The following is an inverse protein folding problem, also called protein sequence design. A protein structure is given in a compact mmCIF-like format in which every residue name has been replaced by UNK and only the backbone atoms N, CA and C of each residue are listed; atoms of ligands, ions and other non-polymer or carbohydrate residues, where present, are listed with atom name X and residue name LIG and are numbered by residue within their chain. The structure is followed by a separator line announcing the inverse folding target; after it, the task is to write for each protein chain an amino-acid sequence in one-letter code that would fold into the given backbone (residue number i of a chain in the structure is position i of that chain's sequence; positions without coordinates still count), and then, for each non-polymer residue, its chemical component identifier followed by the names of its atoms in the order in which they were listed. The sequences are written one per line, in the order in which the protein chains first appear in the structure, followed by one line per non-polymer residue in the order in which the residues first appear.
data_IF_056384589569
#
_entry.id   IF_056384589569
#
_cell.length_a   1.000
_cell.length_b   1.000
_cell.length_c   1.000
_cell.angle_alpha   90.00
_cell.angle_beta   90.00
_cell.angle_gamma   90.00
#
_symmetry.space_group_name_H-M   'P 1'
#
loop_
_entity.id
_entity.type
_entity.pdbx_description
1 polymer ?
#
# COMPACT_ATOMS: atom_id res chain seq x y z
N UNK A 1 46.44 14.13 -9.03
CA UNK A 1 46.21 15.42 -8.03
C UNK A 1 44.75 15.92 -8.34
N UNK A 2 44.28 15.45 -6.76
CA UNK A 2 42.81 15.99 -6.35
C UNK A 2 43.16 17.46 -5.96
N UNK A 3 41.94 18.45 -6.29
CA UNK A 3 41.54 19.95 -6.47
C UNK A 3 41.55 19.40 -4.26
N UNK A 4 42.13 20.98 -4.30
CA UNK A 4 41.15 21.44 -2.85
C UNK A 4 39.90 21.70 -2.56
N UNK A 5 39.09 21.73 -1.40
CA UNK A 5 37.91 21.96 -1.22
C UNK A 5 37.59 23.66 -1.68
N UNK A 6 36.67 24.55 -1.83
CA UNK A 6 36.04 25.55 -1.33
C UNK A 6 36.83 26.24 -0.66
N UNK A 7 36.62 27.73 -0.13
CA UNK A 7 36.98 28.36 1.19
C UNK A 7 38.19 28.69 1.48
N UNK A 8 37.99 29.73 2.22
CA UNK A 8 39.40 30.47 2.79
C UNK A 8 40.61 29.17 3.93
N UNK A 9 39.55 28.29 3.97
CA UNK A 9 40.58 26.98 4.84
C UNK A 9 40.83 25.95 4.16
N UNK A 10 40.26 25.92 2.63
CA UNK A 10 39.95 24.55 1.81
C UNK A 10 39.17 23.98 2.42
N UNK A 11 38.35 24.08 3.52
CA UNK A 11 37.33 22.85 4.20
C UNK A 11 35.86 22.46 3.07
N UNK A 12 35.67 23.13 1.47
CA UNK A 12 34.47 22.99 0.82
C UNK A 12 34.43 21.63 0.60
N UNK A 13 33.35 21.34 0.00
CA UNK A 13 32.87 20.12 -0.83
C UNK A 13 33.85 20.21 -2.02
N UNK A 14 35.28 19.40 -2.23
CA UNK A 14 36.12 19.10 -2.83
C UNK A 14 35.13 17.71 -4.58
N UNK A 15 33.83 16.91 -3.99
CA UNK A 15 33.24 16.02 -4.96
C UNK A 15 31.99 16.33 -5.50
N UNK A 16 31.67 16.73 -6.63
CA UNK A 16 30.34 17.32 -6.91
C UNK A 16 29.29 16.16 -6.37
N UNK A 17 28.07 16.74 -5.58
CA UNK A 17 27.20 16.78 -5.48
C UNK A 17 26.32 15.53 -6.56
N UNK A 18 26.24 14.00 -6.06
CA UNK A 18 25.70 13.18 -7.09
C UNK A 18 24.12 13.30 -6.73
N UNK A 19 23.44 13.56 -7.63
CA UNK A 19 21.70 13.58 -7.55
C UNK A 19 21.33 11.89 -8.11
N UNK A 20 20.42 11.57 -7.67
CA UNK A 20 19.70 10.10 -7.78
C UNK A 20 18.23 10.65 -8.62
N UNK A 21 18.43 10.26 -10.17
CA UNK A 21 16.97 10.44 -11.14
C UNK A 21 15.91 9.26 -10.57
N UNK A 22 15.10 9.72 -10.65
CA UNK A 22 14.18 9.25 -10.42
C UNK A 22 12.57 9.26 -11.36
N UNK A 23 12.50 8.07 -11.99
CA UNK A 23 11.95 7.67 -13.20
C UNK A 23 10.72 7.24 -13.11
N UNK A 24 9.95 7.00 -11.62
CA UNK A 24 8.57 6.36 -11.40
C UNK A 24 7.96 7.66 -10.84
N UNK A 25 6.50 7.28 -10.78
CA UNK A 25 5.43 7.81 -10.02
C UNK A 25 5.32 7.38 -8.48
N UNK A 26 5.77 6.86 -7.84
CA UNK A 26 6.09 5.95 -6.19
C UNK A 26 6.32 7.31 -5.55
N UNK A 27 5.68 7.30 -4.63
CA UNK A 27 5.94 7.88 -3.44
C UNK A 27 6.92 7.72 -2.39
N UNK A 28 7.63 8.84 -2.20
CA UNK A 28 8.72 8.24 -0.63
C UNK A 28 8.17 7.06 -0.10
N UNK A 29 8.76 5.90 0.55
CA UNK A 29 8.33 5.26 0.96
C UNK A 29 6.95 3.85 0.76
N UNK A 30 6.76 4.23 -0.74
CA UNK A 30 6.30 3.35 -1.68
C UNK A 30 6.97 1.98 -1.41
N UNK A 31 6.12 0.82 -1.11
CA UNK A 31 6.65 -0.66 -1.56
C UNK A 31 5.80 -1.02 -2.22
N UNK A 32 6.53 -1.71 -3.37
CA UNK A 32 6.18 -2.20 -4.82
C UNK A 32 5.22 -3.31 -4.17
N UNK A 33 5.27 -3.95 -3.03
CA UNK A 33 5.08 -5.42 -2.47
C UNK A 33 3.90 -5.30 -1.82
N UNK A 34 3.02 -4.09 -1.71
CA UNK A 34 1.96 -4.02 -1.56
C UNK A 34 0.70 -4.21 -1.97
N UNK A 35 1.03 -3.60 -3.08
CA UNK A 35 0.42 -3.91 -4.62
C UNK A 35 -0.82 -5.76 -4.58
N UNK A 36 0.35 -6.27 -4.48
CA UNK A 36 0.15 -7.83 -4.25
C UNK A 36 -0.08 -8.62 -2.93
N UNK A 37 -0.41 -8.00 -1.87
CA UNK A 37 -0.64 -8.11 -0.72
C UNK A 37 -2.21 -8.70 -0.67
N UNK A 38 -2.80 -7.98 -1.82
CA UNK A 38 -4.61 -7.88 -1.73
C UNK A 38 -5.20 -8.58 -2.59
N UNK A 39 -5.74 -10.00 -2.31
CA UNK A 39 -6.21 -10.63 -3.26
C UNK A 39 -7.89 -10.35 -3.02
N UNK A 40 -8.51 -9.83 -3.89
CA UNK A 40 -9.93 -9.34 -3.39
C UNK A 40 -10.41 -10.19 -3.82
N UNK A 41 -10.24 -11.45 -4.23
CA UNK A 41 -11.03 -13.22 -4.86
C UNK A 41 -11.21 -13.54 -3.06
N UNK A 42 -10.27 -13.55 -2.43
CA UNK A 42 -10.03 -14.43 -1.09
C UNK A 42 -11.34 -13.94 -0.43
N UNK A 43 -11.19 -12.31 -0.50
CA UNK A 43 -12.42 -11.52 0.30
C UNK A 43 -13.46 -12.19 0.31
N UNK A 44 -14.03 -11.96 -1.39
CA UNK A 44 -15.07 -12.22 -1.84
C UNK A 44 -15.49 -13.74 -1.23
N UNK A 45 -14.86 -14.77 -1.33
CA UNK A 45 -14.81 -16.03 -1.49
C UNK A 45 -15.19 -16.48 0.17
N UNK A 46 -14.88 -15.88 1.10
CA UNK A 46 -14.37 -15.41 2.63
C UNK A 46 -15.87 -14.97 2.94
N UNK A 47 -16.33 -14.11 1.91
CA UNK A 47 -17.59 -13.30 2.50
C UNK A 47 -18.84 -14.09 2.04
N UNK A 48 -18.76 -14.87 0.96
CA UNK A 48 -19.66 -15.68 0.57
C UNK A 48 -19.85 -16.77 1.47
N UNK A 49 -18.80 -17.64 2.15
CA UNK A 49 -18.57 -18.84 2.49
C UNK A 49 -19.35 -18.83 4.09
N UNK A 50 -18.67 -17.34 4.68
CA UNK A 50 -19.69 -17.04 6.19
C UNK A 50 -20.77 -16.64 5.78
N UNK A 51 -22.16 -16.42 4.85
CA UNK A 51 -22.97 -15.87 4.43
C UNK A 51 -24.05 -17.25 4.81
N UNK A 52 -23.21 -18.27 4.30
CA UNK A 52 -24.00 -19.40 4.13
C UNK A 52 -23.53 -20.44 5.94
N UNK A 53 -25.09 -20.50 6.56
CA UNK A 53 -24.97 -21.42 7.55
C UNK A 53 -25.56 -22.57 7.69
N UNK A 54 -24.95 -23.70 7.38
CA UNK A 54 -25.76 -25.28 8.07
C UNK A 54 -25.87 -25.53 9.28
N UNK A 55 -26.92 -25.84 9.18
CA UNK A 55 -27.28 -26.43 10.79
C UNK A 55 -27.81 -27.67 10.54
N UNK A 56 -27.49 -28.60 11.20
CA UNK A 56 -27.94 -29.85 11.59
C UNK A 56 -28.79 -29.88 12.69
N UNK A 57 -30.22 -30.81 11.93
CA UNK A 57 -31.35 -30.85 12.91
C UNK A 57 -31.32 -32.43 12.68
N UNK A 58 -32.54 -33.01 13.84
CA UNK A 58 -32.10 -34.42 13.70
C UNK A 58 -33.08 -35.13 12.40
N UNK A 59 -33.83 -34.03 11.25
CA UNK A 59 -34.22 -34.88 10.31
C UNK A 59 -33.09 -34.54 9.41
N UNK A 60 -31.83 -34.21 9.22
CA UNK A 60 -31.06 -33.88 8.26
C UNK A 60 -30.15 -32.12 8.12
N UNK A 61 -29.40 -32.07 6.84
CA UNK A 61 -28.63 -31.32 7.08
C UNK A 61 -30.16 -30.30 6.95
N UNK A 62 -30.26 -28.26 6.79
CA UNK A 62 -30.63 -27.13 6.60
C UNK A 62 -29.55 -26.35 6.29
N UNK A 63 -29.80 -25.69 5.37
CA UNK A 63 -28.85 -24.69 4.96
C UNK A 63 -29.43 -23.34 5.00
N UNK A 64 -29.05 -22.29 5.25
CA UNK A 64 -29.70 -21.03 5.48
C UNK A 64 -28.73 -20.21 5.11
N UNK A 65 -28.81 -19.12 4.07
CA UNK A 65 -28.23 -17.70 3.80
C UNK A 65 -28.74 -16.84 5.20
N UNK A 66 -27.70 -15.99 5.69
CA UNK A 66 -27.60 -14.88 6.25
C UNK A 66 -28.32 -13.45 5.70
N UNK A 67 -28.45 -13.41 4.67
CA UNK A 67 -28.63 -12.21 3.91
C UNK A 67 -28.04 -12.17 2.78
N UNK A 68 -28.47 -10.74 2.15
CA UNK A 68 -27.78 -10.39 1.17
C UNK A 68 -26.90 -9.79 1.01
N UNK A 69 -25.62 -10.12 0.29
CA UNK A 69 -24.29 -9.67 0.89
C UNK A 69 -23.86 -8.36 -0.04
N UNK A 70 -23.49 -7.43 1.17
CA UNK A 70 -22.94 -5.80 0.51
C UNK A 70 -22.28 -6.28 -0.56
N UNK A 71 -21.90 -5.28 -1.84
CA UNK A 71 -20.45 -5.50 -2.90
C UNK A 71 -19.47 -5.65 -2.36
N UNK A 72 -18.69 -6.47 -2.58
CA UNK A 72 -16.95 -6.68 -2.02
C UNK A 72 -16.10 -5.45 -3.27
N UNK A 73 -15.38 -4.76 -2.63
CA UNK A 73 -14.68 -4.07 -3.21
C UNK A 73 -13.21 -4.77 -3.73
N UNK A 74 -12.91 -4.53 -4.96
CA UNK A 74 -11.75 -5.11 -5.56
C UNK A 74 -10.75 -4.47 -5.31
N UNK A 75 -10.87 -3.72 -3.95
CA UNK A 75 -9.61 -2.51 -3.46
C UNK A 75 -9.66 -2.83 -1.99
N UNK A 76 -8.19 -3.14 -1.06
CA UNK A 76 -8.40 -2.74 0.12
C UNK A 76 -8.19 -1.49 0.74
N UNK A 77 -8.98 -0.90 1.54
CA UNK A 77 -9.38 0.17 2.44
C UNK A 77 -7.81 0.62 3.15
N UNK A 78 -7.55 1.55 2.60
CA UNK A 78 -6.15 2.02 2.45
C UNK A 78 -6.28 2.83 4.40
N UNK A 79 -5.66 2.20 5.10
CA UNK A 79 -5.44 2.93 6.29
C UNK A 79 -4.72 4.78 6.29
N UNK A 80 -5.29 5.47 5.96
CA UNK A 80 -4.52 7.01 5.90
C UNK A 80 -3.50 6.85 7.06
N UNK A 81 -2.68 6.78 7.30
CA UNK A 81 -2.24 6.93 8.83
C UNK A 81 -1.17 8.31 8.81
N UNK A 82 -2.54 9.47 9.31
CA UNK A 82 -2.34 10.93 9.36
C UNK A 82 -0.85 11.41 10.19
N UNK A 83 0.12 10.99 9.87
CA UNK A 83 1.31 11.25 10.14
C UNK A 83 1.26 12.77 9.44
N UNK A 84 1.88 14.14 10.01
CA UNK A 84 2.45 15.05 10.04
C UNK A 84 3.41 14.76 8.65
N UNK A 85 2.97 15.31 7.14
CA UNK A 85 3.98 15.56 6.40
C UNK A 85 4.40 16.81 6.66
N UNK A 86 5.57 17.07 6.82
CA UNK A 86 6.63 17.92 6.66
C UNK A 86 6.72 18.45 5.08
N UNK A 87 6.08 17.62 4.09
CA UNK A 87 6.03 18.65 3.05
C UNK A 87 5.22 16.98 1.95
N UNK A 88 4.27 17.91 1.25
CA UNK A 88 2.91 17.65 0.50
C UNK A 88 2.79 17.23 -0.82
N UNK A 89 2.55 16.01 -1.08
CA UNK A 89 1.95 15.72 -2.24
C UNK A 89 2.25 15.95 -3.64
N UNK A 90 3.50 16.07 -3.81
CA UNK A 90 3.83 16.57 -5.48
C UNK A 90 3.61 15.63 -6.69
N UNK A 91 2.22 15.54 -7.26
CA UNK A 91 2.09 15.14 -8.66
C UNK A 91 0.99 16.51 -8.97
N UNK A 92 1.51 16.61 -10.13
CA UNK A 92 1.10 18.17 -11.36
C UNK A 92 2.08 17.95 -12.69
N UNK A 93 0.92 17.47 -13.86
CA UNK A 93 1.55 17.53 -14.81
C UNK A 93 1.98 16.05 -15.92
#
# INVERSE_FOLDING_TARGET
MTGSGLGSKEDGIKEAIKVKLKFDQAGIGHNRGDEFKFHWWDHAFNKAARNIKVNETQNGIKIKSKGNLEVTSTKKALKVNKKQMIYGMFVKV
#
